data_IF_256761169933
#
_entry.id   IF_256761169933
#
_cell.length_a   1.000
_cell.length_b   1.000
_cell.length_c   1.000
_cell.angle_alpha   90.00
_cell.angle_beta   90.00
_cell.angle_gamma   90.00
#
_symmetry.space_group_name_H-M   'P 1'
#
loop_
_entity.id
_entity.type
_entity.pdbx_description
1 polymer ?
#
# COMPACT_ATOMS: atom_id res chain seq x y z
N UNK A 1 -23.72 -4.88 -15.18
CA UNK A 1 -22.70 -4.80 -15.65
C UNK A 1 -21.94 -4.97 -14.44
N UNK A 2 -20.79 -6.25 -14.35
CA UNK A 2 -19.47 -6.39 -13.25
C UNK A 2 -19.01 -5.53 -13.29
N UNK A 3 -18.97 -4.81 -12.64
CA UNK A 3 -17.79 -3.99 -11.83
C UNK A 3 -16.63 -4.52 -11.67
N UNK A 4 -15.68 -5.26 -13.09
CA UNK A 4 -14.71 -5.56 -12.97
C UNK A 4 -12.99 -5.15 -12.05
N UNK A 5 -13.16 -4.52 -10.90
CA UNK A 5 -12.29 -4.19 -9.83
C UNK A 5 -11.39 -5.64 -10.13
N UNK A 6 -9.71 -5.28 -10.57
CA UNK A 6 -8.77 -6.10 -9.97
C UNK A 6 -8.33 -5.70 -8.83
N UNK A 7 -9.76 -6.39 -8.22
CA UNK A 7 -9.36 -6.45 -6.16
C UNK A 7 -8.52 -7.60 -6.24
N UNK A 8 -7.00 -7.50 -6.42
CA UNK A 8 -5.86 -8.04 -5.91
C UNK A 8 -6.07 -8.08 -4.34
N UNK A 9 -6.65 -9.83 -4.26
CA UNK A 9 -6.32 -10.02 -2.75
C UNK A 9 -5.03 -10.02 -2.16
N UNK A 10 -4.61 -9.34 -1.55
CA UNK A 10 -3.15 -9.45 -1.00
C UNK A 10 -3.36 -10.85 -0.02
N UNK A 11 -2.46 -11.61 0.06
CA UNK A 11 -2.33 -12.77 0.80
C UNK A 11 -2.34 -12.05 2.34
N UNK A 12 -2.92 -13.09 3.04
CA UNK A 12 -3.19 -13.47 4.34
C UNK A 12 -1.49 -12.90 4.91
N UNK A 13 -0.73 -13.15 4.55
CA UNK A 13 0.66 -13.73 5.15
C UNK A 13 2.01 -13.16 3.88
N UNK A 14 2.30 -12.06 3.91
CA UNK A 14 3.58 -11.40 2.86
C UNK A 14 5.12 -12.32 3.68
N UNK A 15 5.79 -13.14 2.84
CA UNK A 15 6.76 -13.60 3.26
C UNK A 15 7.93 -12.73 2.63
N UNK A 16 8.42 -11.95 2.95
CA UNK A 16 9.63 -11.17 2.13
C UNK A 16 10.55 -10.99 3.24
N UNK A 17 11.99 -10.51 3.00
CA UNK A 17 13.04 -10.94 3.54
C UNK A 17 12.73 -8.83 3.95
N UNK A 18 13.70 -9.01 4.97
CA UNK A 18 13.99 -7.08 5.70
C UNK A 18 14.36 -6.17 4.44
N UNK A 19 15.35 -6.82 3.20
CA UNK A 19 15.74 -6.46 2.18
C UNK A 19 14.80 -6.27 0.73
N UNK A 20 14.11 -7.38 0.73
CA UNK A 20 12.81 -7.34 -0.55
C UNK A 20 11.64 -6.07 0.27
N UNK A 21 11.56 -6.30 1.42
CA UNK A 21 10.61 -5.28 1.82
C UNK A 21 10.72 -4.05 1.38
N UNK A 22 12.32 -3.92 1.78
CA UNK A 22 12.70 -2.24 1.45
C UNK A 22 12.75 -1.74 -0.14
N UNK A 23 12.53 -2.89 -0.99
CA UNK A 23 12.60 -2.43 -2.19
C UNK A 23 11.45 -2.61 -2.90
N UNK A 24 10.52 -2.85 -2.48
CA UNK A 24 8.91 -2.75 -2.43
C UNK A 24 8.30 -1.39 -2.29
N UNK A 25 8.89 -1.07 -0.71
CA UNK A 25 8.39 0.55 -0.61
C UNK A 25 9.17 1.67 -0.97
N UNK A 26 10.31 1.68 -1.74
CA UNK A 26 11.11 2.46 -2.47
C UNK A 26 10.32 2.17 -3.57
N UNK A 27 9.91 0.94 -4.45
CA UNK A 27 9.22 1.59 -5.61
C UNK A 27 8.07 2.07 -5.53
N UNK A 28 7.23 1.96 -3.82
CA UNK A 28 5.98 2.45 -4.34
C UNK A 28 5.70 4.00 -3.62
N UNK A 29 6.99 4.15 -3.17
CA UNK A 29 7.40 5.88 -3.01
C UNK A 29 7.85 6.44 -4.11
N UNK A 30 8.20 6.03 -5.26
CA UNK A 30 9.17 6.53 -6.42
C UNK A 30 7.24 6.13 -7.41
N UNK A 31 6.26 5.14 -7.18
CA UNK A 31 5.17 5.85 -7.98
C UNK A 31 4.40 7.08 -7.51
N UNK A 32 4.08 7.43 -6.37
CA UNK A 32 3.61 8.28 -5.35
C UNK A 32 4.58 9.79 -6.30
N UNK A 33 5.62 9.81 -6.24
CA UNK A 33 6.37 10.99 -6.70
C UNK A 33 6.22 10.66 -8.26
N UNK A 34 6.17 9.84 -8.79
CA UNK A 34 6.30 10.06 -10.46
C UNK A 34 4.92 9.51 -11.00
N UNK A 35 3.70 9.55 -10.03
CA UNK A 35 2.53 9.65 -10.65
C UNK A 35 1.72 10.49 -11.36
N UNK A 36 1.57 11.03 -12.78
CA UNK A 36 0.98 12.02 -13.75
C UNK A 36 -0.39 11.75 -13.68
N UNK A 37 -1.11 11.54 -12.90
CA UNK A 37 -2.35 11.55 -12.28
C UNK A 37 -2.60 11.76 -10.80
N UNK A 38 -3.90 12.46 -10.17
CA UNK A 38 -3.79 12.09 -9.19
C UNK A 38 -4.45 11.13 -8.76
N UNK A 39 -5.41 10.11 -9.64
CA UNK A 39 -6.00 9.00 -9.30
C UNK A 39 -4.50 8.02 -9.00
N UNK A 40 -3.80 8.16 -10.19
CA UNK A 40 -2.59 7.39 -9.53
C UNK A 40 -1.63 7.34 -8.24
N UNK A 41 -1.38 8.65 -7.94
CA UNK A 41 -0.75 9.04 -6.20
C UNK A 41 -2.01 8.42 -5.72
N UNK A 42 -3.20 8.82 -5.55
CA UNK A 42 -4.10 7.94 -4.50
C UNK A 42 -3.75 6.59 -4.78
N UNK A 43 -3.67 5.99 -5.66
CA UNK A 43 -3.66 4.75 -5.80
C UNK A 43 -2.79 3.84 -5.61
N UNK A 44 -1.23 4.62 -5.84
CA UNK A 44 -0.13 4.48 -5.37
C UNK A 44 0.09 4.85 -3.39
N UNK A 45 -0.47 5.18 -3.20
CA UNK A 45 -0.17 5.79 -1.67
C UNK A 45 -1.09 4.95 -0.90
N UNK A 46 -2.38 4.01 -1.26
CA UNK A 46 -2.93 2.87 -0.82
C UNK A 46 -2.35 2.13 -0.79
N UNK A 47 -1.85 1.72 -1.72
CA UNK A 47 -1.01 0.55 -1.69
C UNK A 47 0.12 0.52 -0.80
N UNK A 48 1.05 1.67 -0.99
CA UNK A 48 2.11 1.88 0.04
C UNK A 48 1.80 1.52 1.86
N UNK A 49 0.68 1.99 2.27
CA UNK A 49 -0.04 1.98 3.36
C UNK A 49 -0.50 0.63 3.62
N UNK A 50 -1.66 0.22 2.64
CA UNK A 50 -1.77 -0.92 2.65
C UNK A 50 -0.47 -2.43 2.82
N UNK A 51 0.06 -2.58 2.03
CA UNK A 51 1.27 -3.27 2.28
C UNK A 51 2.33 -2.71 3.49
N UNK A 52 2.65 -1.80 3.55
CA UNK A 52 2.86 -0.84 4.92
C UNK A 52 2.38 -1.87 6.37
N UNK A 53 0.79 -2.19 6.33
CA UNK A 53 0.37 -2.34 7.79
C UNK A 53 0.07 -3.88 7.37
N UNK A 54 0.95 -4.32 6.28
CA UNK A 54 0.46 -6.41 5.96
C UNK A 54 1.92 -6.47 6.52
N UNK A 55 3.17 -5.99 6.34
CA UNK A 55 4.51 -5.92 6.58
C UNK A 55 5.21 -5.48 8.10
N UNK A 56 4.10 -4.75 8.82
CA UNK A 56 3.90 -4.45 9.93
C UNK A 56 2.81 -4.02 10.78
N UNK A 57 2.30 -5.05 11.16
CA UNK A 57 0.98 -4.81 11.53
C UNK A 57 0.79 -3.74 13.03
N UNK A 58 2.12 -3.97 13.93
CA UNK A 58 2.22 -2.81 14.64
C UNK A 58 2.37 -1.72 14.32
N UNK A 59 2.35 -1.20 13.38
CA UNK A 59 2.78 0.49 12.47
C UNK A 59 1.27 0.65 11.84
N UNK A 60 0.41 -0.27 11.50
CA UNK A 60 -0.97 -0.69 10.60
C UNK A 60 -1.87 0.49 11.80
N UNK A 61 -2.27 0.52 13.48
CA UNK A 61 -3.01 0.95 14.50
C UNK A 61 -2.11 2.22 14.45
N UNK A 62 -1.03 2.63 13.94
CA UNK A 62 -0.69 4.24 13.28
C UNK A 62 -1.03 5.10 12.19
N UNK A 63 -2.27 4.16 11.12
CA UNK A 63 -2.83 4.75 10.11
C UNK A 63 -4.48 4.63 10.54
N UNK A 64 -4.49 3.80 11.52
CA UNK A 64 -6.31 3.59 11.53
C UNK A 64 -6.65 5.14 12.65
N UNK A 65 -5.76 5.97 12.99
CA UNK A 65 -6.29 6.70 14.20
C UNK A 65 -6.86 8.33 13.00
N UNK A 66 -6.87 8.20 11.60
CA UNK A 66 -7.83 9.17 11.42
C UNK A 66 -8.95 9.21 10.97
N UNK A 67 -9.73 8.33 10.97
CA UNK A 67 -10.69 8.27 10.55
C UNK A 67 -12.07 9.01 11.79
N UNK A 68 -11.24 9.19 12.75
CA UNK A 68 -12.61 9.77 13.89
C UNK A 68 -12.21 11.02 13.93
N UNK A 69 -12.99 11.98 13.09
CA UNK A 69 -13.27 13.40 13.41
C UNK A 69 -14.37 13.95 12.53
#
# INVERSE_FOLDING_TARGET
>A
MSSGEPYVRLPDRIDLTLAEAGEVLEVLDLAVETAISDSERTAAREAAEMITAKLWPELGDLFEDDDEA
#
